data_IF_974604434422
#
_entry.id   IF_974604434422
#
_cell.length_a   1.000
_cell.length_b   1.000
_cell.length_c   1.000
_cell.angle_alpha   90.00
_cell.angle_beta   90.00
_cell.angle_gamma   90.00
#
_symmetry.space_group_name_H-M   'P 1'
#
loop_
_entity.id
_entity.type
_entity.pdbx_description
1 polymer ?
#
# COMPACT_ATOMS: atom_id res chain seq x y z
N UNK A 1 19.61 1.63 -0.20
CA UNK A 1 19.00 0.51 -0.62
C UNK A 1 17.55 0.08 0.14
N UNK A 2 17.26 0.72 1.33
CA UNK A 2 15.90 0.26 1.74
C UNK A 2 14.97 0.54 0.91
N UNK A 3 14.71 1.20 -0.05
CA UNK A 3 13.53 1.59 -0.77
C UNK A 3 13.34 0.29 -1.46
N UNK A 4 14.31 0.04 -1.87
CA UNK A 4 13.81 -1.43 -2.96
C UNK A 4 13.41 -2.54 -2.19
N UNK A 5 13.34 -2.47 -1.13
CA UNK A 5 12.91 -3.58 -0.33
C UNK A 5 11.51 -3.72 0.20
N UNK A 6 10.87 -1.93 0.63
CA UNK A 6 10.09 -1.33 0.53
C UNK A 6 9.23 -1.82 -0.70
N UNK A 7 9.78 -1.39 -1.93
CA UNK A 7 9.05 -1.48 -3.41
C UNK A 7 8.39 -2.68 -3.41
N UNK A 8 9.38 -4.22 -3.19
CA UNK A 8 9.26 -5.32 -3.07
C UNK A 8 8.20 -6.18 -2.37
N UNK A 9 8.03 -5.18 -0.88
CA UNK A 9 7.18 -5.99 0.12
C UNK A 9 5.88 -4.98 -0.60
N UNK A 10 5.82 -4.44 -0.68
CA UNK A 10 4.27 -3.71 -1.29
C UNK A 10 4.16 -4.13 -1.65
N UNK A 11 4.91 -4.67 -3.42
CA UNK A 11 3.98 -5.27 -4.55
C UNK A 11 3.58 -6.69 -4.21
N UNK A 12 4.66 -7.26 -2.90
CA UNK A 12 4.00 -8.71 -2.55
C UNK A 12 2.61 -8.53 -1.96
N UNK A 13 2.68 -7.41 -1.56
CA UNK A 13 1.26 -7.91 -0.12
C UNK A 13 0.08 -7.40 -1.25
N UNK A 14 0.09 -5.99 -2.18
CA UNK A 14 -0.88 -6.30 -3.36
C UNK A 14 -0.92 -7.66 -4.16
N UNK A 15 -0.44 -8.06 -4.86
CA UNK A 15 -0.44 -9.13 -4.98
C UNK A 15 -1.19 -10.16 -4.50
N UNK A 16 -0.30 -10.54 -3.26
CA UNK A 16 -1.26 -11.74 -2.15
C UNK A 16 -2.67 -11.13 -2.15
N UNK A 17 -2.79 -9.37 -1.75
CA UNK A 17 -4.62 -9.18 -1.75
C UNK A 17 -5.52 -9.35 -3.09
N UNK A 18 -4.73 -9.48 -4.19
CA UNK A 18 -5.11 -9.40 -5.24
C UNK A 18 -5.63 -10.91 -5.40
N UNK A 19 -5.09 -12.06 -4.91
CA UNK A 19 -5.27 -13.25 -5.40
C UNK A 19 -6.30 -13.66 -4.15
N UNK A 20 -6.64 -13.65 -3.23
CA UNK A 20 -6.69 -14.15 -1.92
C UNK A 20 -7.84 -13.04 -1.52
N UNK A 21 -7.82 -12.15 -1.95
CA UNK A 21 -8.82 -10.60 -0.91
C UNK A 21 -8.65 -10.45 0.14
N UNK A 22 -7.42 -10.96 0.82
CA UNK A 22 -6.74 -10.19 2.25
C UNK A 22 -6.81 -9.66 2.88
N UNK A 23 -7.85 -8.96 4.00
CA UNK A 23 -7.75 -7.50 4.29
C UNK A 23 -6.26 -7.15 5.18
N UNK A 24 -5.75 -8.26 5.75
CA UNK A 24 -4.34 -8.00 6.66
C UNK A 24 -3.36 -7.40 5.38
N UNK A 25 -3.32 -8.50 3.95
CA UNK A 25 -2.08 -7.99 3.54
C UNK A 25 -2.60 -6.56 2.39
N UNK A 26 -3.55 -6.51 2.21
CA UNK A 26 -3.92 -4.85 1.77
C UNK A 26 -3.08 -3.49 3.23
N UNK A 27 -3.91 -4.16 4.38
CA UNK A 27 -3.36 -3.09 5.10
C UNK A 27 -1.83 -3.00 5.28
N UNK A 28 -0.87 -4.59 4.87
CA UNK A 28 0.32 -4.38 5.36
C UNK A 28 0.46 -3.48 3.64
N UNK A 29 0.03 -3.86 3.07
CA UNK A 29 0.68 -2.82 1.29
C UNK A 29 0.29 -1.54 1.73
N UNK A 30 -0.99 -0.84 2.21
CA UNK A 30 -0.69 0.48 2.57
C UNK A 30 0.44 1.01 3.80
N UNK A 31 0.82 0.11 4.38
CA UNK A 31 1.73 0.82 5.33
C UNK A 31 2.83 0.77 4.78
N UNK A 32 3.39 -0.15 3.31
CA UNK A 32 4.50 -0.04 2.71
C UNK A 32 4.26 1.16 2.06
N UNK A 33 3.36 1.30 1.28
CA UNK A 33 3.22 2.70 0.57
C UNK A 33 3.44 4.02 1.37
N UNK A 34 2.76 4.15 2.62
CA UNK A 34 2.70 5.63 3.01
C UNK A 34 4.57 5.33 4.16
N UNK A 35 5.39 4.82 4.25
CA UNK A 35 6.31 4.50 4.24
C UNK A 35 7.46 5.07 2.98
N UNK A 36 7.17 5.07 1.59
CA UNK A 36 7.47 4.91 0.77
C UNK A 36 7.06 6.56 0.21
N UNK A 37 5.89 7.06 0.87
CA UNK A 37 5.09 8.14 0.77
C UNK A 37 6.50 9.13 1.40
N UNK A 38 7.00 8.81 2.57
CA UNK A 38 7.18 9.08 3.48
C UNK A 38 9.08 9.33 3.13
N UNK A 39 9.95 8.50 2.31
CA UNK A 39 11.33 8.64 2.12
C UNK A 39 11.13 9.95 1.19
N UNK A 40 12.39 11.01 1.52
CA UNK A 40 12.49 12.22 0.78
C UNK A 40 13.08 11.83 -0.02
N UNK A 41 14.05 10.92 -0.58
CA UNK A 41 14.99 10.24 -1.21
C UNK A 41 13.65 9.61 -3.12
N UNK A 42 12.47 9.69 -2.64
CA UNK A 42 11.76 9.34 -4.25
C UNK A 42 11.26 10.61 -4.34
N UNK A 43 10.96 10.96 -5.49
CA UNK A 43 10.15 12.31 -5.77
C UNK A 43 8.76 12.33 -5.78
N UNK A 44 8.71 14.15 -5.90
CA UNK A 44 7.36 14.38 -4.88
C UNK A 44 5.92 13.45 -5.47
N UNK A 45 5.75 13.38 -7.01
CA UNK A 45 5.06 12.74 -7.84
C UNK A 45 4.79 11.37 -6.93
N UNK A 46 5.95 10.62 -6.80
CA UNK A 46 5.92 9.47 -6.71
C UNK A 46 5.40 9.00 -5.00
N UNK A 47 6.11 10.17 -4.31
CA UNK A 47 5.52 10.11 -3.08
C UNK A 47 3.82 10.44 -2.89
N UNK A 48 3.23 11.16 -3.57
CA UNK A 48 1.99 11.47 -3.43
C UNK A 48 1.04 10.45 -4.17
N UNK A 49 1.43 9.33 -5.45
CA UNK A 49 0.91 8.71 -5.45
C UNK A 49 0.50 7.41 -4.68
N UNK A 50 2.34 7.03 -3.70
CA UNK A 50 1.78 6.26 -3.19
C UNK A 50 1.28 6.34 -1.96
N UNK A 51 1.07 7.87 -1.52
CA UNK A 51 0.32 7.94 0.00
C UNK A 51 -1.38 7.60 -0.60
N UNK A 52 -2.10 8.21 -1.93
CA UNK A 52 -2.69 8.40 -2.59
C UNK A 52 -3.56 6.59 -2.97
N UNK A 53 -2.61 5.66 -3.30
CA UNK A 53 -3.08 4.30 -3.29
C UNK A 53 -2.98 3.64 -1.95
N UNK A 54 -2.24 4.03 -1.28
CA UNK A 54 -2.66 3.38 0.38
C UNK A 54 -3.87 3.77 0.75
N UNK A 55 -4.27 4.88 0.84
CA UNK A 55 -5.73 5.43 1.19
C UNK A 55 -6.57 4.54 0.00
N UNK A 56 -6.26 4.86 -0.83
CA UNK A 56 -7.53 3.75 -1.81
C UNK A 56 -7.55 2.60 -1.41
N UNK A 57 -6.46 1.87 -0.59
CA UNK A 57 -6.30 0.00 -0.10
C UNK A 57 -7.44 0.51 1.22
N UNK A 58 -7.14 1.22 1.90
CA UNK A 58 -7.62 1.31 3.27
C UNK A 58 -9.15 1.56 3.16
N UNK A 59 -9.46 2.70 2.35
CA UNK A 59 -10.77 2.88 2.28
C UNK A 59 -11.60 1.75 1.13
N UNK A 60 -11.42 0.79 0.48
CA UNK A 60 -11.53 -0.60 0.17
C UNK A 60 -11.90 -1.20 1.40
N UNK A 61 -11.21 -1.86 2.74
CA UNK A 61 -11.27 -2.34 3.16
C UNK A 61 -12.47 -1.97 4.41
N UNK A 62 -12.39 -0.33 4.40
CA UNK A 62 -13.55 -0.12 5.23
C UNK A 62 -14.92 -0.37 4.33
N UNK A 63 -15.35 0.01 3.30
CA UNK A 63 -16.28 -0.50 2.29
C UNK A 63 -16.59 -1.54 2.63
N UNK A 64 -15.48 -2.86 2.62
CA UNK A 64 -15.62 -4.36 2.23
C UNK A 64 -16.14 -4.85 3.69
N UNK A 65 -15.99 -3.97 5.12
CA UNK A 65 -16.05 -4.29 6.57
C UNK A 65 -17.41 -3.77 6.26
N UNK A 66 -18.03 -2.62 5.71
CA UNK A 66 -19.61 -1.95 6.08
C UNK A 66 -20.51 -2.58 5.31
N UNK A 67 -20.18 -3.36 4.26
CA UNK A 67 -20.65 -4.36 3.35
C UNK A 67 -21.45 -6.03 3.87
N UNK A 68 -20.10 -6.23 4.68
CA UNK A 68 -20.25 -7.54 5.58
C UNK A 68 -21.25 -7.76 6.71
#
# INVERSE_FOLDING_TARGET
MTSNSLYAGALAQLLVHWHTACPHSARRAADLLGRLASDERIDADNRALFDAAGEALLDTLETRRQCA
#
